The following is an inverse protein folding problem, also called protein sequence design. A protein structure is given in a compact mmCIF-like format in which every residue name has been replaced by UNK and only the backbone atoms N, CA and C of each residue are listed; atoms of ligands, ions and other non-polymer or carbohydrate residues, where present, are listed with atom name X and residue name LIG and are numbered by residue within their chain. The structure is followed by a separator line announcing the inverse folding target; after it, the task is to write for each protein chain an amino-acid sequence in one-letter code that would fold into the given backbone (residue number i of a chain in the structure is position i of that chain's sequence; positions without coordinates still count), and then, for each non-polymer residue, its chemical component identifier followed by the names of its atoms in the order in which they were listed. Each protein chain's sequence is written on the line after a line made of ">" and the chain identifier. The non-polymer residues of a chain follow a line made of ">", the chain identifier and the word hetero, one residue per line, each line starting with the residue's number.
data_IF_644061004944
#
_entry.id   IF_644061004944
#
_cell.length_a   1.000
_cell.length_b   1.000
_cell.length_c   1.000
_cell.angle_alpha   90.00
_cell.angle_beta   90.00
_cell.angle_gamma   90.00
#
_symmetry.space_group_name_H-M   'P 1'
#
loop_
_entity.id
_entity.type
_entity.pdbx_description
1 polymer ?
#
# COMPACT_ATOMS: atom_id res chain seq x y z
N UNK A 1 -16.76 13.07 -17.78
CA UNK A 1 -16.20 11.70 -17.32
C UNK A 1 -14.84 11.88 -17.58
N UNK A 2 -13.97 11.07 -16.59
CA UNK A 2 -12.49 11.72 -17.18
C UNK A 2 -11.45 10.18 -16.35
N UNK A 3 -10.91 9.81 -16.87
CA UNK A 3 -9.98 8.62 -16.38
C UNK A 3 -9.42 9.11 -14.86
N UNK A 4 -9.36 8.43 -13.76
CA UNK A 4 -8.43 8.56 -13.14
C UNK A 4 -7.70 7.20 -12.92
N UNK A 5 -5.84 7.91 -12.73
CA UNK A 5 -5.11 6.74 -12.76
C UNK A 5 -4.38 7.07 -11.81
N UNK A 6 -4.23 5.86 -11.02
CA UNK A 6 -3.53 5.46 -9.85
C UNK A 6 -2.05 4.61 -10.17
N UNK A 7 -1.28 5.66 -10.44
CA UNK A 7 0.16 5.12 -11.16
C UNK A 7 -0.34 4.25 -12.23
N UNK A 8 0.59 2.98 -12.21
CA UNK A 8 0.56 1.89 -13.35
C UNK A 8 -0.49 0.99 -12.83
N UNK A 9 -1.05 1.12 -11.31
CA UNK A 9 -1.33 0.29 -11.00
C UNK A 9 -3.03 -0.11 -11.28
N UNK A 10 -3.58 0.74 -11.37
CA UNK A 10 -5.57 1.13 -11.37
C UNK A 10 -5.25 1.90 -11.97
N UNK A 11 -6.62 2.31 -13.21
CA UNK A 11 -7.35 3.53 -13.95
C UNK A 11 -8.78 2.95 -13.79
N UNK A 12 -9.52 4.04 -13.82
CA UNK A 12 -11.41 3.82 -13.96
C UNK A 12 -11.80 5.24 -14.61
N UNK A 13 -12.23 4.81 -15.29
CA UNK A 13 -12.88 6.22 -15.56
C UNK A 13 -14.24 6.39 -15.29
N UNK A 14 -14.75 7.99 -14.13
CA UNK A 14 -15.28 8.47 -13.20
C UNK A 14 -16.03 9.26 -13.84
N UNK A 15 -17.58 9.99 -13.76
CA UNK A 15 -18.14 11.22 -13.46
C UNK A 15 -17.24 12.18 -13.07
N UNK A 16 -17.13 13.14 -13.11
CA UNK A 16 -16.52 14.26 -12.49
C UNK A 16 -16.76 15.15 -13.18
N UNK A 17 -17.08 16.63 -12.55
CA UNK A 17 -17.12 18.15 -12.82
C UNK A 17 -16.04 19.41 -12.99
N UNK A 18 -16.39 19.58 -14.24
CA UNK A 18 -14.85 20.97 -14.44
C UNK A 18 -15.12 22.50 -13.19
N UNK A 19 -14.57 23.17 -12.50
CA UNK A 19 -14.66 24.26 -11.43
C UNK A 19 -13.48 24.80 -11.86
N UNK A 20 -13.06 26.01 -13.07
CA UNK A 20 -12.22 26.71 -13.26
C UNK A 20 -11.21 25.28 -13.75
N UNK A 21 -9.89 25.19 -12.99
CA UNK A 21 -9.14 24.63 -13.67
C UNK A 21 -9.00 22.96 -12.83
N UNK A 22 -10.19 23.36 -11.97
CA UNK A 22 -10.08 22.03 -10.90
C UNK A 22 -11.07 21.02 -11.62
N UNK A 23 -10.33 19.55 -11.70
CA UNK A 23 -11.30 18.32 -11.70
C UNK A 23 -11.71 18.24 -10.16
N UNK A 24 -13.10 18.08 -10.19
CA UNK A 24 -14.00 17.58 -8.84
C UNK A 24 -13.95 16.20 -9.38
N UNK A 25 -13.88 15.31 -8.66
CA UNK A 25 -13.93 13.62 -8.87
C UNK A 25 -14.62 13.20 -7.78
N UNK A 26 -15.53 12.02 -7.84
CA UNK A 26 -15.94 11.37 -6.73
C UNK A 26 -15.48 10.79 -5.80
N UNK A 27 -15.57 10.82 -4.73
CA UNK A 27 -14.58 10.20 -3.26
C UNK A 27 -14.54 8.84 -3.33
N UNK A 28 -16.12 8.12 -2.85
CA UNK A 28 -16.17 6.94 -2.73
C UNK A 28 -15.83 6.01 -3.82
N UNK A 29 -15.86 6.19 -4.86
CA UNK A 29 -15.44 5.67 -6.12
C UNK A 29 -13.84 5.45 -6.26
N UNK A 30 -13.27 6.56 -6.06
CA UNK A 30 -11.66 6.97 -5.87
C UNK A 30 -11.58 6.06 -4.68
N UNK A 31 -11.87 6.06 -3.27
CA UNK A 31 -11.82 5.61 -2.18
C UNK A 31 -11.69 4.08 -2.36
N UNK A 32 -12.67 3.44 -3.26
CA UNK A 32 -12.73 2.23 -3.71
C UNK A 32 -11.36 1.37 -4.34
N UNK A 33 -11.54 2.67 -5.84
CA UNK A 33 -9.80 2.27 -6.68
C UNK A 33 -8.72 1.95 -5.49
N UNK A 34 -8.83 3.00 -4.41
CA UNK A 34 -7.71 2.87 -3.58
C UNK A 34 -7.58 2.13 -2.72
N UNK A 35 -8.92 0.93 -2.17
CA UNK A 35 -9.04 -0.10 -1.43
C UNK A 35 -9.26 0.57 -0.06
N UNK A 36 -9.79 1.57 0.10
CA UNK A 36 -9.66 2.37 1.79
C UNK A 36 -11.55 2.22 1.67
N UNK A 37 -11.69 1.77 2.66
CA UNK A 37 -13.36 2.25 3.12
C UNK A 37 -13.19 3.41 3.37
N UNK A 38 -14.56 3.90 2.71
CA UNK A 38 -15.30 5.32 3.28
C UNK A 38 -17.04 5.26 3.40
N UNK A 39 -17.15 5.60 4.09
CA UNK A 39 -18.75 5.76 4.47
C UNK A 39 -19.33 7.66 4.08
N UNK A 40 -19.87 7.41 3.32
CA UNK A 40 -20.66 8.60 3.48
C UNK A 40 -21.76 9.03 3.77
N UNK A 41 -22.11 10.16 4.49
CA UNK A 41 -23.34 10.34 5.47
C UNK A 41 -24.11 11.28 4.59
N UNK A 42 -26.01 11.06 4.63
CA UNK A 42 -26.98 12.10 4.01
C UNK A 42 -26.30 13.55 4.43
N UNK A 43 -25.39 14.04 5.02
CA UNK A 43 -25.50 15.17 5.68
C UNK A 43 -24.10 15.57 4.94
N UNK A 44 -23.34 15.07 4.10
CA UNK A 44 -22.38 15.32 3.23
C UNK A 44 -20.91 15.05 3.65
N UNK A 45 -21.05 14.64 4.77
CA UNK A 45 -19.41 14.25 5.29
C UNK A 45 -19.53 12.78 5.38
N UNK A 46 -17.90 12.80 4.59
CA UNK A 46 -17.46 11.52 4.15
C UNK A 46 -16.53 11.08 5.26
N UNK A 47 -15.87 10.19 5.58
CA UNK A 47 -15.76 9.65 7.14
C UNK A 47 -14.38 8.39 6.57
N UNK A 48 -13.31 8.42 6.43
CA UNK A 48 -12.30 7.24 6.27
C UNK A 48 -10.99 6.96 6.85
N UNK A 49 -10.88 5.52 7.12
CA UNK A 49 -9.73 5.90 7.67
C UNK A 49 -8.43 5.12 6.50
N UNK A 50 -7.57 5.77 6.55
CA UNK A 50 -6.32 4.85 6.03
C UNK A 50 -4.75 4.27 6.75
N UNK A 51 -4.74 3.09 5.96
CA UNK A 51 -3.50 2.20 6.58
C UNK A 51 -2.26 2.56 5.45
N UNK A 52 -0.98 2.55 6.18
CA UNK A 52 -1.41 2.18 7.94
C UNK A 52 -1.12 3.26 8.37
N UNK A 53 -1.58 2.66 9.96
CA UNK A 53 -1.29 3.53 11.12
C UNK A 53 -2.63 4.73 11.53
N UNK A 54 -3.76 3.92 10.59
CA UNK A 54 -4.99 4.29 11.09
C UNK A 54 -5.87 5.46 11.06
N UNK A 55 -4.61 6.39 10.08
CA UNK A 55 -5.51 7.77 9.67
C UNK A 55 -6.48 7.79 9.66
N UNK A 56 -7.85 8.90 10.47
CA UNK A 56 -8.59 9.29 9.77
C UNK A 56 -8.88 9.95 9.07
N UNK A 57 -9.44 10.03 8.23
CA UNK A 57 -9.94 10.78 7.20
C UNK A 57 -10.88 11.70 7.03
N UNK A 58 -11.26 12.92 7.15
CA UNK A 58 -12.61 13.18 7.29
C UNK A 58 -12.61 14.52 6.02
N UNK A 59 -13.43 14.59 5.42
CA UNK A 59 -14.29 15.54 4.49
C UNK A 59 -15.52 15.90 4.62
N UNK A 60 -16.08 17.33 5.14
CA UNK A 60 -17.58 17.90 5.09
C UNK A 60 -17.29 18.45 3.93
N UNK A 61 -19.13 18.70 3.43
CA UNK A 61 -19.27 20.01 2.64
C UNK A 61 -19.57 21.32 3.52
N UNK A 62 -19.52 21.05 4.66
CA UNK A 62 -20.41 22.80 5.50
C UNK A 62 -18.76 23.11 5.78
N UNK A 63 -17.81 22.38 5.94
CA UNK A 63 -16.47 22.61 6.82
C UNK A 63 -15.62 23.11 5.70
N UNK A 64 -14.86 24.06 5.34
CA UNK A 64 -13.75 24.43 4.23
C UNK A 64 -12.94 23.97 4.53
N UNK A 65 -12.40 22.64 5.52
CA UNK A 65 -11.43 22.12 5.38
C UNK A 65 -11.60 20.78 5.40
N UNK A 66 -10.54 19.78 5.09
CA UNK A 66 -10.56 18.69 5.17
C UNK A 66 -9.16 18.18 5.65
N UNK A 67 -9.33 16.89 6.13
CA UNK A 67 -8.06 16.24 7.27
C UNK A 67 -8.05 15.06 6.97
N UNK A 68 -6.73 14.90 7.23
CA UNK A 68 -5.89 13.45 7.27
C UNK A 68 -4.81 13.39 8.52
N UNK A 69 -5.37 12.96 9.82
CA UNK A 69 -4.42 12.70 10.62
C UNK A 69 -4.55 14.16 11.20
N UNK A 70 -3.01 14.52 11.39
CA UNK A 70 -2.66 15.90 11.29
C UNK A 70 -2.72 16.95 10.37
N UNK A 71 -2.75 16.12 9.06
CA UNK A 71 -2.84 17.15 7.65
C UNK A 71 -4.19 17.89 7.59
N UNK A 72 -4.35 19.34 7.35
CA UNK A 72 -5.35 19.81 6.86
C UNK A 72 -5.26 20.68 5.93
N UNK A 73 -6.04 20.49 4.45
CA UNK A 73 -6.19 21.06 3.35
C UNK A 73 -7.04 22.00 3.42
N UNK A 74 -7.45 23.15 2.99
CA UNK A 74 -8.60 24.16 3.37
C UNK A 74 -9.15 24.07 1.78
N UNK A 75 -10.19 24.09 1.95
CA UNK A 75 -11.40 23.64 0.24
C UNK A 75 -12.39 24.42 0.72
N UNK A 76 -12.43 25.63 0.09
CA UNK A 76 -14.10 26.13 0.13
C UNK A 76 -15.06 25.27 -0.30
N UNK A 77 -15.82 25.26 0.04
CA UNK A 77 -17.44 25.07 -0.33
C UNK A 77 -17.77 25.21 -1.60
N UNK A 78 -17.54 26.44 -2.54
CA UNK A 78 -17.55 26.43 -3.88
C UNK A 78 -17.20 25.04 -4.58
N UNK A 79 -15.72 24.41 -4.23
CA UNK A 79 -15.37 23.17 -5.13
C UNK A 79 -15.61 21.95 -4.37
N UNK A 80 -16.23 22.23 -3.55
CA UNK A 80 -17.44 20.75 -3.25
C UNK A 80 -18.75 20.47 -3.66
N UNK A 81 -19.10 19.75 -4.01
CA UNK A 81 -20.08 19.09 -4.65
C UNK A 81 -21.15 18.09 -4.45
N UNK A 82 -22.31 17.97 -3.50
CA UNK A 82 -22.93 16.57 -3.08
C UNK A 82 -23.94 16.46 -4.54
N UNK A 83 -24.07 15.36 -5.22
CA UNK A 83 -24.94 15.76 -6.03
C UNK A 83 -25.08 13.92 -6.14
N UNK A 84 -26.29 13.10 -6.45
CA UNK A 84 -26.76 11.96 -6.72
C UNK A 84 -26.42 10.90 -5.29
N UNK A 85 -26.24 11.36 -4.08
CA UNK A 85 -25.76 10.58 -2.98
C UNK A 85 -23.87 10.41 -3.49
N UNK A 86 -23.19 11.52 -3.98
CA UNK A 86 -21.93 11.14 -4.09
C UNK A 86 -21.05 12.29 -3.82
N UNK A 87 -20.00 12.60 -2.90
CA UNK A 87 -19.52 13.54 -2.42
C UNK A 87 -18.17 13.87 -3.55
N UNK A 88 -18.26 14.80 -4.36
CA UNK A 88 -17.27 15.37 -5.44
C UNK A 88 -16.22 15.74 -4.59
N UNK A 89 -15.06 15.85 -5.49
CA UNK A 89 -14.47 16.54 -4.45
C UNK A 89 -12.63 16.94 -5.44
N UNK A 90 -12.02 18.42 -5.13
CA UNK A 90 -10.97 18.67 -6.04
C UNK A 90 -9.71 17.84 -5.62
N UNK A 91 -9.67 17.11 -7.16
CA UNK A 91 -8.23 16.47 -7.53
C UNK A 91 -7.20 16.61 -6.80
N UNK A 92 -6.45 17.85 -7.01
CA UNK A 92 -5.41 18.88 -6.82
C UNK A 92 -5.06 18.33 -4.97
N UNK A 93 -6.65 19.06 -4.61
CA UNK A 93 -6.55 19.12 -2.90
C UNK A 93 -6.57 17.41 -2.27
N UNK A 94 -7.40 16.96 -3.01
CA UNK A 94 -7.19 15.63 -2.57
C UNK A 94 -5.16 14.71 -2.39
N UNK A 95 -5.13 15.14 -3.54
CA UNK A 95 -3.21 15.22 -3.86
C UNK A 95 -2.62 15.79 -2.51
N UNK A 96 -3.18 16.89 -1.99
CA UNK A 96 -2.14 17.23 -1.36
C UNK A 96 -2.41 16.91 0.01
N UNK A 97 -3.90 16.80 0.33
CA UNK A 97 -4.14 15.69 1.57
C UNK A 97 -3.38 14.19 1.63
N UNK A 98 -3.67 14.02 0.54
CA UNK A 98 -2.59 12.59 0.35
C UNK A 98 -1.30 12.12 0.46
N UNK A 99 -0.60 13.71 0.24
CA UNK A 99 0.82 13.87 0.30
C UNK A 99 0.98 12.30 -1.06
N UNK A 100 0.11 13.20 -1.97
CA UNK A 100 0.56 12.12 -3.26
C UNK A 100 -0.05 12.78 -4.14
N UNK A 101 0.50 13.84 -5.18
CA UNK A 101 0.41 15.01 -5.90
C UNK A 101 -0.54 14.04 -7.20
N UNK A 102 -1.64 14.90 -7.46
CA UNK A 102 -2.53 14.72 -8.44
C UNK A 102 -2.79 15.76 -9.58
N UNK A 103 -2.37 15.49 -10.90
CA UNK A 103 -1.98 15.81 -12.08
C UNK A 103 -3.46 15.81 -13.09
N UNK A 104 -4.33 17.31 -13.42
CA UNK A 104 -5.21 17.19 -14.06
C UNK A 104 -5.30 17.43 -15.68
N UNK A 105 -5.01 16.64 -16.74
CA UNK A 105 -4.74 17.08 -17.96
C UNK A 105 -6.08 16.94 -18.66
N UNK A 106 -6.36 18.32 -19.01
CA UNK A 106 -7.76 18.61 -19.49
C UNK A 106 -7.90 18.10 -21.45
N UNK A 107 -6.96 17.70 -21.59
CA UNK A 107 -6.76 17.46 -23.31
C UNK A 107 -6.85 16.20 -22.94
N UNK A 108 -6.23 15.14 -21.92
CA UNK A 108 -6.72 13.64 -22.48
C UNK A 108 -7.48 13.45 -21.40
N UNK A 109 -8.61 14.27 -20.88
CA UNK A 109 -9.13 14.10 -19.89
C UNK A 109 -9.00 13.15 -19.13
N UNK A 110 -8.31 13.22 -18.08
CA UNK A 110 -7.24 12.32 -17.39
C UNK A 110 -6.73 13.09 -16.08
N UNK A 111 -7.09 12.46 -14.79
CA UNK A 111 -6.68 12.75 -13.69
C UNK A 111 -5.37 11.84 -12.96
N UNK A 112 -4.14 11.69 -12.96
CA UNK A 112 -2.95 10.73 -12.97
C UNK A 112 -2.50 11.58 -11.49
N UNK A 113 -2.47 10.71 -10.20
CA UNK A 113 -1.66 10.30 -9.17
C UNK A 113 -0.29 9.78 -9.80
N UNK A 114 0.61 10.45 -9.71
CA UNK A 114 1.66 9.88 -10.46
C UNK A 114 2.76 8.59 -9.17
N UNK A 115 2.43 9.05 -7.66
CA UNK A 115 2.90 7.89 -6.85
C UNK A 115 1.63 7.90 -6.15
N UNK A 116 1.07 7.03 -6.11
CA UNK A 116 -0.07 5.64 -5.56
C UNK A 116 0.69 5.30 -3.81
N UNK A 117 1.88 5.68 -3.86
CA UNK A 117 2.57 4.79 -2.70
C UNK A 117 1.44 5.19 -1.35
N UNK A 118 1.10 5.94 -1.05
CA UNK A 118 0.71 5.84 0.37
C UNK A 118 -0.56 5.27 0.50
N UNK A 119 -1.17 4.95 -0.68
CA UNK A 119 -2.58 4.33 -0.49
C UNK A 119 -2.30 2.65 -0.66
N UNK A 120 -3.37 1.89 0.41
CA UNK A 120 -3.69 1.04 0.28
C UNK A 120 -3.44 -0.47 -1.16
N UNK A 121 -3.94 0.28 -1.96
CA UNK A 121 -4.22 -0.91 -2.82
C UNK A 121 -2.31 -1.01 -3.65
N UNK A 122 -1.45 0.34 -3.54
CA UNK A 122 -0.05 0.13 -3.69
C UNK A 122 1.00 -0.40 -2.97
N UNK A 123 0.36 -0.34 -1.54
CA UNK A 123 0.93 -1.26 -0.39
C UNK A 123 0.58 -2.71 -0.49
N UNK A 124 -0.46 -3.16 -0.80
CA UNK A 124 -0.98 -4.16 -1.26
C UNK A 124 -0.25 -5.48 -2.03
N UNK A 125 -0.03 -4.56 -3.52
CA UNK A 125 0.85 -4.84 -4.47
C UNK A 125 1.85 -5.07 -4.26
N UNK A 126 2.78 -4.47 -3.20
CA UNK A 126 4.10 -4.26 -2.69
C UNK A 126 4.53 -5.33 -1.81
N UNK A 127 3.40 -5.64 -1.12
CA UNK A 127 3.58 -6.82 -0.30
C UNK A 127 3.43 -8.51 -1.01
N UNK A 128 2.76 -8.45 -1.67
CA UNK A 128 2.56 -9.55 -2.74
C UNK A 128 3.64 -9.75 -3.86
N UNK A 129 4.22 -8.64 -3.87
CA UNK A 129 5.98 -8.72 -4.87
C UNK A 129 6.58 -9.43 -3.95
N UNK A 130 6.95 -8.46 -3.00
CA UNK A 130 7.54 -8.76 -1.30
C UNK A 130 7.91 -10.52 -1.51
N UNK A 131 6.08 -11.20 -1.28
CA UNK A 131 6.27 -12.73 -1.08
C UNK A 131 6.71 -13.16 -1.75
N UNK A 132 6.37 -13.14 -3.16
CA UNK A 132 6.98 -14.03 -4.33
C UNK A 132 8.37 -14.18 -4.80
N UNK A 133 9.06 -13.14 -4.21
CA UNK A 133 10.27 -13.02 -4.50
C UNK A 133 11.21 -13.57 -3.07
N UNK A 134 10.54 -13.80 -2.10
CA UNK A 134 11.07 -14.85 -1.29
C UNK A 134 10.61 -16.26 -1.52
N UNK A 135 9.38 -16.71 -2.17
CA UNK A 135 9.10 -18.22 -2.54
C UNK A 135 10.24 -18.62 -3.72
N UNK A 136 10.63 -17.57 -4.62
CA UNK A 136 11.61 -17.98 -5.50
C UNK A 136 12.80 -18.05 -5.27
N UNK A 137 13.39 -17.72 -3.89
CA UNK A 137 14.52 -17.78 -3.46
C UNK A 137 14.72 -19.62 -2.52
N UNK A 138 13.36 -19.98 -2.72
CA UNK A 138 13.20 -21.49 -1.80
C UNK A 138 13.49 -22.66 -2.60
N UNK A 139 13.79 -22.24 -4.28
CA UNK A 139 14.29 -23.37 -5.22
C UNK A 139 15.58 -23.59 -5.33
N UNK A 140 16.20 -24.44 -4.29
CA UNK A 140 17.67 -24.40 -4.75
C UNK A 140 17.59 -24.84 -6.48
N UNK A 141 18.87 -24.49 -6.92
CA UNK A 141 19.61 -25.24 -8.13
C UNK A 141 18.96 -26.53 -8.21
N UNK A 142 18.93 -27.25 -9.15
CA UNK A 142 18.99 -28.90 -9.07
C UNK A 142 20.58 -29.29 -9.01
N UNK A 143 20.95 -29.69 -8.10
CA UNK A 143 22.12 -29.86 -8.17
C UNK A 143 23.08 -29.84 -6.74
N UNK A 144 22.02 -28.89 -5.73
CA UNK A 144 22.59 -28.76 -4.15
C UNK A 144 22.68 -29.98 -3.75
N UNK A 145 24.18 -30.75 -3.57
CA UNK A 145 23.39 -31.63 -2.10
C UNK A 145 23.61 -31.36 -0.82
N UNK A 146 22.30 -31.98 -0.57
CA UNK A 146 22.03 -32.15 0.81
C UNK A 146 22.60 -33.48 1.47
N UNK A 147 24.02 -32.98 2.92
CA UNK A 147 24.02 -34.21 3.20
C UNK A 147 23.08 -34.02 4.59
N UNK A 148 22.99 -35.73 4.94
CA UNK A 148 21.63 -35.83 5.95
C UNK A 148 22.61 -35.78 7.48
N UNK A 149 22.30 -34.91 8.13
CA UNK A 149 22.56 -35.00 9.27
C UNK A 149 22.30 -35.28 10.58
N UNK A 150 23.23 -36.03 11.32
CA UNK A 150 23.18 -36.53 12.37
C UNK A 150 22.78 -36.02 13.81
N UNK A 151 21.61 -36.46 14.22
CA UNK A 151 21.19 -35.90 15.11
C UNK A 151 22.08 -36.57 16.60
N UNK A 152 22.85 -35.85 17.34
CA UNK A 152 22.84 -35.77 18.53
C UNK A 152 22.35 -34.99 19.52
N UNK A 153 20.74 -35.36 20.21
CA UNK A 153 20.42 -34.86 21.46
C UNK A 153 21.11 -34.54 22.38
N UNK A 154 21.53 -33.36 22.93
CA UNK A 154 21.44 -32.82 24.63
C UNK A 154 20.89 -31.81 24.51
N UNK A 155 20.08 -32.26 25.89
CA UNK A 155 19.38 -31.19 26.22
C UNK A 155 19.12 -29.99 26.22
N UNK A 156 17.20 -29.36 25.73
CA UNK A 156 17.39 -28.42 25.31
C UNK A 156 17.82 -26.99 24.29
N UNK A 157 18.41 -27.54 23.62
CA UNK A 157 19.53 -26.35 23.13
C UNK A 157 19.81 -26.72 21.50
N UNK A 158 19.13 -26.55 20.45
CA UNK A 158 19.65 -26.27 19.27
C UNK A 158 20.33 -25.28 18.89
N UNK A 159 21.20 -25.65 18.76
CA UNK A 159 22.13 -24.61 17.36
C UNK A 159 22.40 -25.02 16.01
N UNK A 160 21.66 -24.40 15.48
CA UNK A 160 21.86 -24.15 13.71
C UNK A 160 23.42 -23.38 13.54
N UNK A 161 24.10 -24.11 13.20
CA UNK A 161 25.15 -23.57 12.08
C UNK A 161 25.23 -24.16 10.89
N UNK A 162 25.00 -23.15 9.97
CA UNK A 162 25.22 -23.43 8.33
C UNK A 162 26.54 -22.68 7.62
N UNK A 163 27.24 -23.27 7.09
CA UNK A 163 28.53 -22.92 6.66
C UNK A 163 28.30 -23.31 5.06
N UNK A 164 28.47 -21.90 4.16
CA UNK A 164 27.86 -21.71 2.83
C UNK A 164 29.66 -21.89 2.54
N UNK A 165 29.67 -22.56 1.80
CA UNK A 165 30.97 -22.97 1.08
C UNK A 165 31.24 -22.74 -0.70
N UNK A 166 31.37 -21.49 -1.36
CA UNK A 166 30.61 -21.17 -2.81
C UNK A 166 31.81 -22.23 -3.21
N UNK A 167 31.64 -22.91 -4.04
CA UNK A 167 32.29 -24.49 -4.90
C UNK A 167 33.18 -23.21 -6.35
N UNK A 168 33.34 -22.27 -6.31
CA UNK A 168 33.70 -21.55 -7.73
C UNK A 168 34.65 -20.66 -7.22
N UNK A 169 35.96 -20.89 -6.39
CA UNK A 169 36.91 -20.46 -6.44
C UNK A 169 37.49 -20.52 -5.38
N UNK A 170 39.23 -21.08 -4.80
CA UNK A 170 39.51 -21.82 -3.49
C UNK A 170 40.02 -21.05 -2.38
N UNK A 171 39.36 -19.28 -2.65
CA UNK A 171 40.24 -18.30 -1.74
C UNK A 171 39.53 -17.40 -1.46
N UNK A 172 38.79 -17.31 -0.63
CA UNK A 172 37.59 -15.89 0.12
C UNK A 172 36.47 -16.16 -0.10
N UNK A 173 35.56 -16.21 1.05
CA UNK A 173 34.36 -15.97 0.90
C UNK A 173 33.47 -17.01 1.70
N UNK A 174 34.15 -17.12 3.42
CA UNK A 174 33.40 -17.83 4.16
C UNK A 174 32.02 -16.44 4.98
N UNK A 175 31.23 -16.37 4.39
CA UNK A 175 29.82 -15.90 5.27
C UNK A 175 29.18 -16.62 7.04
N UNK A 176 29.46 -16.41 7.89
CA UNK A 176 28.92 -17.01 8.73
C UNK A 176 27.78 -16.55 9.55
N UNK A 177 26.29 -17.36 9.21
CA UNK A 177 25.11 -16.98 9.85
C UNK A 177 25.00 -17.62 11.48
N UNK A 178 25.01 -17.16 12.23
CA UNK A 178 24.49 -17.95 13.48
C UNK A 178 22.72 -17.57 14.00
N UNK A 179 21.96 -18.51 14.10
CA UNK A 179 20.81 -18.06 14.16
C UNK A 179 20.58 -19.55 15.52
N UNK A 180 20.27 -18.91 16.87
CA UNK A 180 19.60 -19.59 18.00
C UNK A 180 18.32 -19.30 17.84
N UNK A 181 17.56 -20.46 17.46
CA UNK A 181 16.20 -20.48 19.13
C UNK A 181 16.46 -21.43 19.87
N UNK A 182 15.24 -20.87 20.67
CA UNK A 182 15.06 -21.77 22.13
C UNK A 182 13.63 -22.27 21.98
N UNK A 183 13.22 -23.57 22.28
CA UNK A 183 12.06 -24.38 22.54
C UNK A 183 11.75 -24.17 23.30
N UNK A 184 10.94 -23.27 24.45
CA UNK A 184 9.81 -23.70 25.72
C UNK A 184 8.44 -24.17 24.82
N UNK A 185 8.66 -25.63 25.57
CA UNK A 185 7.67 -26.51 25.80
C UNK A 185 6.02 -26.40 24.54
N UNK A 186 7.03 -27.37 23.70
CA UNK A 186 5.83 -28.54 23.30
C UNK A 186 4.44 -28.26 22.37
N UNK A 187 4.79 -27.26 21.33
CA UNK A 187 3.32 -27.16 21.07
C UNK A 187 4.11 -27.28 19.06
N UNK A 188 4.28 -28.35 18.14
CA UNK A 188 5.00 -27.59 17.13
C UNK A 188 3.31 -27.44 16.15
N UNK A 189 3.82 -26.60 15.47
CA UNK A 189 2.71 -26.27 14.19
C UNK A 189 3.46 -25.91 13.18
N UNK A 190 3.72 -26.78 12.68
CA UNK A 190 4.24 -26.07 10.72
C UNK A 190 3.06 -26.38 10.47
N UNK A 191 2.96 -25.13 9.19
CA UNK A 191 3.92 -24.97 7.86
C UNK A 191 3.07 -23.39 7.32
#
# INVERSE_FOLDING_TARGET
>A
MIEVRLGRIVARTLEAYRVGDEALIPLSQFFDMAGVRSTLSPAGRLEATLQPGSLPLVIDLAHDAATLGRRRVIVPARLKLLTNGELFFPASRLGELLDAPMYTDWSDLVVVMRDPSPLPVAQALRRRAARLALSTQGEAPAGAIRMPLERRRWDGFVVDYSLLAPSSAPIGGSSYAVQAGADLMGGSLEL
#
